data_IF_417354364025
#
_entry.id   IF_417354364025
#
_cell.length_a   1.000
_cell.length_b   1.000
_cell.length_c   1.000
_cell.angle_alpha   90.00
_cell.angle_beta   90.00
_cell.angle_gamma   90.00
#
_symmetry.space_group_name_H-M   'P 1'
#
loop_
_entity.id
_entity.type
_entity.pdbx_description
1 polymer ?
#
# COMPACT_ATOMS: atom_id res chain seq x y z
N UNK A 1 6.67 -27.86 -15.97
CA UNK A 1 6.85 -26.62 -15.12
C UNK A 1 8.00 -25.61 -16.21
N UNK A 2 6.83 -24.54 -16.83
CA UNK A 2 7.66 -23.45 -17.47
C UNK A 2 8.02 -22.39 -17.19
N UNK A 3 8.64 -21.76 -16.05
CA UNK A 3 9.10 -20.89 -15.51
C UNK A 3 9.53 -19.77 -16.45
N UNK A 4 8.95 -19.34 -17.30
CA UNK A 4 8.79 -18.28 -18.34
C UNK A 4 9.15 -16.97 -17.55
N UNK A 5 10.19 -16.58 -17.79
CA UNK A 5 10.67 -15.28 -17.51
C UNK A 5 9.72 -13.81 -18.09
N UNK A 6 8.73 -13.58 -17.14
CA UNK A 6 7.70 -12.70 -17.31
C UNK A 6 8.52 -11.54 -17.33
N UNK A 7 8.46 -10.64 -18.39
CA UNK A 7 9.43 -9.22 -17.93
C UNK A 7 8.68 -8.35 -17.18
N UNK A 8 9.18 -7.57 -16.01
CA UNK A 8 8.19 -7.20 -15.04
C UNK A 8 9.15 -5.78 -14.90
N UNK A 9 8.39 -4.51 -15.65
CA UNK A 9 8.86 -3.74 -15.41
C UNK A 9 8.38 -2.91 -14.16
N UNK A 10 9.65 -2.38 -13.64
CA UNK A 10 9.61 -1.52 -12.34
C UNK A 10 10.28 -0.25 -12.65
N UNK A 11 9.50 0.84 -12.65
CA UNK A 11 10.02 2.05 -12.60
C UNK A 11 10.07 3.18 -11.31
N UNK A 12 11.10 3.17 -10.90
CA UNK A 12 11.48 3.96 -9.49
C UNK A 12 11.12 5.77 -10.02
N UNK A 13 10.44 6.69 -9.73
CA UNK A 13 10.04 7.60 -9.98
C UNK A 13 11.35 8.38 -9.42
N UNK A 14 11.99 9.95 -10.08
CA UNK A 14 12.37 10.94 -9.34
C UNK A 14 12.00 11.52 -8.43
N UNK A 15 10.93 11.82 -8.82
CA UNK A 15 9.81 13.36 -7.77
C UNK A 15 8.91 12.11 -7.42
N UNK A 16 7.96 13.07 -6.26
CA UNK A 16 6.29 12.37 -5.96
C UNK A 16 5.85 12.63 -6.72
N UNK A 17 4.90 11.20 -6.59
CA UNK A 17 3.69 10.48 -7.59
C UNK A 17 2.61 11.27 -7.44
N UNK A 18 1.96 12.06 -8.31
CA UNK A 18 0.88 12.64 -8.06
C UNK A 18 -0.24 11.36 -7.71
N UNK A 19 -1.39 11.44 -6.96
CA UNK A 19 -2.41 10.45 -6.28
C UNK A 19 -2.58 10.11 -8.02
N UNK A 20 -3.01 10.94 -9.22
CA UNK A 20 -3.77 10.96 -10.52
C UNK A 20 -2.84 9.72 -11.20
N UNK A 21 -2.00 9.73 -10.99
CA UNK A 21 -1.19 8.91 -11.61
C UNK A 21 -1.19 7.61 -11.15
N UNK A 22 -1.06 7.46 -9.84
CA UNK A 22 -1.09 6.40 -9.04
C UNK A 22 -2.67 5.53 -9.59
N UNK A 23 -3.55 6.65 -9.38
CA UNK A 23 -4.99 6.08 -9.81
C UNK A 23 -5.03 5.42 -10.98
N UNK A 24 -4.44 6.15 -12.39
CA UNK A 24 -4.37 5.42 -13.65
C UNK A 24 -3.37 4.66 -13.73
N UNK A 25 -2.53 4.58 -12.86
CA UNK A 25 -1.83 3.27 -13.10
C UNK A 25 -2.52 1.99 -12.45
N UNK A 26 -3.10 2.09 -11.58
CA UNK A 26 -4.11 0.65 -11.05
C UNK A 26 -5.32 0.52 -12.13
N UNK A 27 -5.89 1.59 -12.63
CA UNK A 27 -6.80 1.37 -13.43
C UNK A 27 -6.74 0.54 -14.75
N UNK A 28 -5.24 0.47 -15.31
CA UNK A 28 -4.69 0.17 -16.05
C UNK A 28 -4.69 -1.67 -15.69
N UNK A 29 -5.05 -2.05 -14.84
CA UNK A 29 -4.79 -3.36 -14.35
C UNK A 29 -2.69 -3.53 -13.41
N UNK A 30 -2.12 -2.49 -13.32
CA UNK A 30 -0.38 -2.53 -12.97
C UNK A 30 -1.01 -2.53 -11.42
N UNK A 31 0.22 -2.73 -10.72
CA UNK A 31 0.08 -2.41 -9.40
C UNK A 31 1.55 -1.40 -8.92
N UNK A 32 1.58 -1.60 -7.69
CA UNK A 32 2.49 -0.59 -7.23
C UNK A 32 3.17 -0.82 -5.78
N UNK A 33 4.01 -1.10 -5.15
CA UNK A 33 4.45 -1.19 -3.72
C UNK A 33 4.72 0.63 -3.25
N UNK A 34 3.86 0.46 -1.91
CA UNK A 34 4.32 2.08 -1.46
C UNK A 34 4.81 1.83 -0.25
N UNK A 35 5.43 2.52 0.05
CA UNK A 35 5.64 2.87 1.41
C UNK A 35 4.26 3.77 2.20
N UNK A 36 4.07 3.08 3.20
CA UNK A 36 3.05 3.77 4.19
C UNK A 36 3.24 4.06 5.46
N UNK A 37 2.69 5.01 6.17
CA UNK A 37 2.62 5.15 7.59
C UNK A 37 1.71 4.32 8.43
N UNK A 38 1.75 2.48 8.63
CA UNK A 38 0.91 2.21 9.19
C UNK A 38 -0.22 2.73 10.12
N UNK A 39 0.24 3.37 10.77
CA UNK A 39 -0.35 4.64 12.46
C UNK A 39 -1.78 5.28 11.21
N UNK A 40 -1.24 5.75 10.05
CA UNK A 40 -2.62 6.37 9.08
C UNK A 40 -3.53 5.75 8.44
N UNK A 41 -2.48 4.56 7.73
CA UNK A 41 -3.60 3.71 7.10
C UNK A 41 -4.45 2.93 7.81
N UNK A 42 -5.95 3.25 8.00
CA UNK A 42 -6.85 2.27 8.38
C UNK A 42 -7.51 1.47 6.61
N UNK A 43 -8.21 0.31 7.31
CA UNK A 43 -8.95 -0.35 6.52
C UNK A 43 -10.55 -0.76 6.90
N UNK A 44 -11.15 -0.23 5.36
CA UNK A 44 -12.43 -0.42 5.63
C UNK A 44 -13.12 -1.38 5.71
N UNK A 45 -12.30 -2.65 5.04
CA UNK A 45 -13.08 -4.04 5.25
C UNK A 45 -12.20 -4.98 6.56
N UNK A 46 -11.50 -4.46 7.10
CA UNK A 46 -10.41 -5.25 8.46
C UNK A 46 -11.02 -4.29 9.88
N UNK A 47 -12.18 -5.43 10.31
CA UNK A 47 -12.68 -4.67 11.63
C UNK A 47 -11.73 -4.51 12.65
N UNK A 48 -10.80 -4.78 12.81
CA UNK A 48 -9.59 -4.63 13.49
C UNK A 48 -8.18 -3.59 12.86
N UNK A 49 -7.45 -2.92 13.50
CA UNK A 49 -6.27 -2.10 12.87
C UNK A 49 -5.18 -3.57 13.14
N UNK A 50 -4.19 -2.56 11.31
CA UNK A 50 -3.25 -3.62 11.61
C UNK A 50 -2.71 -4.48 12.91
N UNK A 51 -2.58 -5.67 12.49
CA UNK A 51 -2.63 -6.71 14.38
C UNK A 51 -1.10 -6.64 14.91
N UNK A 52 0.07 -5.93 14.28
CA UNK A 52 1.53 -5.55 14.27
C UNK A 52 2.02 -4.14 15.27
N UNK A 53 2.29 -4.18 16.02
CA UNK A 53 3.20 -2.75 16.44
C UNK A 53 4.22 -3.87 16.94
N UNK A 54 5.40 -3.86 16.10
CA UNK A 54 7.02 -4.15 16.72
C UNK A 54 6.83 -6.06 16.38
N UNK A 55 5.95 -6.50 15.88
CA UNK A 55 5.71 -7.74 15.25
C UNK A 55 4.72 -8.12 17.00
N UNK A 56 4.61 -7.74 17.75
CA UNK A 56 3.76 -8.26 18.98
C UNK A 56 2.19 -8.16 18.38
N UNK A 57 1.51 -9.55 19.01
CA UNK A 57 0.00 -9.85 18.90
C UNK A 57 -0.56 -8.38 19.97
N UNK A 58 -1.91 -8.17 19.28
CA UNK A 58 -3.08 -7.12 19.73
C UNK A 58 -3.17 -7.54 21.37
N UNK A 59 -3.32 -6.28 22.00
CA UNK A 59 -2.98 -6.81 23.71
C UNK A 59 -1.65 -7.18 24.31
N UNK A 60 -0.50 -6.92 23.66
CA UNK A 60 1.24 -6.56 24.54
C UNK A 60 1.26 -5.10 24.38
N UNK A 61 1.83 -4.64 25.32
CA UNK A 61 2.00 -3.25 25.45
C UNK A 61 3.52 -2.82 25.02
N UNK A 62 3.37 -2.63 23.19
CA UNK A 62 3.89 -2.17 22.48
C UNK A 62 4.95 -0.61 23.00
N UNK A 63 6.15 -0.43 23.51
CA UNK A 63 6.46 1.13 23.71
C UNK A 63 6.94 1.93 22.51
N UNK A 64 6.55 1.10 20.89
CA UNK A 64 6.34 1.65 19.71
C UNK A 64 5.38 2.87 19.23
N UNK A 65 5.49 3.86 20.33
CA UNK A 65 4.59 5.39 20.45
C UNK A 65 5.53 6.73 19.82
N UNK A 66 5.69 5.58 18.56
CA UNK A 66 6.10 6.98 17.54
C UNK A 66 5.14 7.10 16.62
N UNK A 67 4.99 8.48 16.14
CA UNK A 67 4.18 9.09 14.91
C UNK A 67 4.35 8.58 13.90
N UNK A 68 4.96 8.08 13.48
CA UNK A 68 5.27 6.90 12.41
C UNK A 68 6.19 5.57 12.49
N UNK A 69 5.13 4.68 11.82
CA UNK A 69 5.26 3.28 11.88
C UNK A 69 5.49 2.75 9.82
N UNK A 70 6.66 3.10 9.72
CA UNK A 70 6.49 1.79 7.72
C UNK A 70 6.22 0.89 7.02
N UNK A 71 5.46 0.99 6.56
CA UNK A 71 5.13 -0.37 6.04
C UNK A 71 5.04 0.00 4.87
N UNK A 72 5.35 -1.56 4.10
CA UNK A 72 5.10 -1.71 2.99
C UNK A 72 3.96 -2.17 2.25
N UNK A 73 3.16 -1.68 1.55
CA UNK A 73 2.05 -2.78 0.82
C UNK A 73 1.65 -2.62 -0.13
N UNK A 74 1.01 -3.08 -1.51
CA UNK A 74 1.05 -3.56 -2.16
C UNK A 74 -0.63 -3.07 -2.73
N UNK A 75 -0.33 -1.65 -3.28
CA UNK A 75 -1.76 -1.57 -3.60
C UNK A 75 -1.98 -1.69 -5.59
N UNK A 76 -3.24 -2.80 -6.04
CA UNK A 76 -3.46 -3.35 -6.49
C UNK A 76 -4.80 -3.08 -7.33
N UNK A 77 -5.32 -2.42 -7.34
CA UNK A 77 -6.36 -1.52 -7.82
C UNK A 77 -7.01 -0.53 -7.57
N UNK A 78 -8.17 0.53 -8.42
CA UNK A 78 -8.68 1.46 -7.93
C UNK A 78 -9.89 1.44 -8.22
N UNK A 79 -10.72 1.79 -7.24
CA UNK A 79 -12.29 1.90 -7.99
C UNK A 79 -12.84 3.26 -8.06
N UNK A 80 -13.13 3.73 -9.24
CA UNK A 80 -13.79 5.43 -9.08
C UNK A 80 -15.01 5.50 -8.50
N UNK A 81 -15.44 4.56 -8.76
CA UNK A 81 -17.34 4.79 -8.36
C UNK A 81 -17.12 5.03 -6.80
N UNK A 82 -15.94 4.01 -5.88
CA UNK A 82 -16.07 3.93 -4.58
C UNK A 82 -15.51 5.65 -3.93
N UNK A 83 -14.31 5.71 -4.94
CA UNK A 83 -12.82 6.19 -4.70
C UNK A 83 -12.00 5.33 -3.49
N UNK A 84 -12.23 4.24 -4.00
CA UNK A 84 -11.20 3.04 -2.50
C UNK A 84 -10.01 2.68 -3.79
N UNK A 85 -8.71 2.72 -2.81
CA UNK A 85 -7.78 1.93 -3.07
C UNK A 85 -7.76 0.72 -2.81
N UNK A 86 -7.46 -0.46 -3.51
CA UNK A 86 -7.59 -2.05 -2.90
C UNK A 86 -6.03 -2.01 -2.97
N UNK A 87 -5.16 -2.79 -2.00
CA UNK A 87 -4.36 -3.10 -1.81
C UNK A 87 -3.82 -4.63 -1.09
N UNK A 88 -3.16 -5.24 -1.21
CA UNK A 88 -2.39 -6.59 -0.60
C UNK A 88 -1.59 -6.18 0.58
N UNK A 89 -2.04 -6.49 1.85
CA UNK A 89 -1.00 -6.53 2.95
C UNK A 89 -0.06 -7.46 3.19
N UNK A 90 1.08 -7.65 3.31
CA UNK A 90 1.88 -8.46 3.24
C UNK A 90 1.66 -9.10 5.14
N UNK A 91 1.10 -8.04 5.95
CA UNK A 91 0.80 -8.98 7.18
C UNK A 91 -0.40 -10.02 7.51
N UNK A 92 -0.92 -9.85 6.06
CA UNK A 92 -2.18 -10.85 5.75
C UNK A 92 -2.05 -11.73 4.52
N UNK A 93 -1.75 -12.97 4.94
CA UNK A 93 -1.94 -14.17 4.00
C UNK A 93 -3.05 -13.84 3.34
N UNK A 94 -3.00 -13.52 1.92
CA UNK A 94 -4.14 -14.09 0.91
C UNK A 94 -5.59 -13.11 1.35
N UNK A 95 -5.40 -11.81 1.36
CA UNK A 95 -6.41 -10.55 1.80
C UNK A 95 -6.28 -9.74 0.80
N UNK A 96 -7.47 -9.37 0.00
CA UNK A 96 -7.71 -7.87 -0.02
C UNK A 96 -8.00 -6.63 1.07
N UNK A 97 -7.36 -5.90 1.14
CA UNK A 97 -7.95 -4.58 1.88
C UNK A 97 -8.03 -3.46 1.00
N UNK A 98 -9.11 -2.73 1.60
CA UNK A 98 -9.77 -1.66 1.14
C UNK A 98 -9.34 -0.16 2.10
N UNK A 99 -9.13 0.82 1.07
CA UNK A 99 -9.36 2.07 2.49
C UNK A 99 -9.71 3.32 1.08
N UNK A 100 -10.15 4.39 1.65
CA UNK A 100 -10.27 5.15 0.80
C UNK A 100 -9.21 5.85 0.09
N UNK A 101 -8.95 7.25 -0.85
CA UNK A 101 -8.38 7.66 -1.67
C UNK A 101 -7.86 8.89 -0.62
N UNK A 102 -8.32 9.39 0.19
CA UNK A 102 -7.78 10.73 1.02
C UNK A 102 -6.91 9.65 2.63
N UNK A 103 -7.17 8.54 2.97
CA UNK A 103 -6.34 7.72 3.96
C UNK A 103 -5.02 6.99 3.30
N UNK A 104 -5.27 6.76 1.89
CA UNK A 104 -4.48 6.44 1.61
C UNK A 104 -3.10 7.99 0.94
N UNK A 105 -3.70 8.29 0.23
CA UNK A 105 -2.97 9.74 0.59
C UNK A 105 -2.32 10.43 1.36
N UNK A 106 -2.91 10.55 2.53
CA UNK A 106 -2.16 10.70 3.64
C UNK A 106 -1.10 10.03 4.49
N UNK A 107 -1.53 8.78 4.57
CA UNK A 107 -0.62 7.65 4.63
C UNK A 107 0.95 7.30 4.07
N UNK A 108 0.98 7.64 2.56
CA UNK A 108 1.83 7.58 1.94
C UNK A 108 2.71 8.74 1.63
N UNK A 109 2.22 10.06 1.91
CA UNK A 109 2.60 11.08 2.26
C UNK A 109 3.07 11.75 3.94
N UNK A 110 3.12 10.74 4.87
CA UNK A 110 3.14 10.76 5.95
C UNK A 110 5.21 10.98 5.89
N UNK A 111 5.50 12.00 7.26
CA UNK A 111 6.61 12.31 7.38
C UNK A 111 7.40 10.71 7.76
N UNK A 112 8.31 10.91 7.32
CA UNK A 112 9.41 9.40 7.04
C UNK A 112 9.17 8.31 6.44
N UNK A 113 7.87 8.60 5.42
CA UNK A 113 8.02 7.44 3.75
C UNK A 113 8.70 7.98 2.39
N UNK A 114 8.78 9.33 2.79
CA UNK A 114 9.64 9.96 1.87
C UNK A 114 8.56 9.77 0.12
N UNK A 115 8.02 9.42 0.39
CA UNK A 115 7.05 9.09 -0.70
C UNK A 115 7.36 8.03 -1.55
N UNK A 116 8.10 7.35 -0.77
CA UNK A 116 8.71 5.95 -1.94
C UNK A 116 7.77 5.25 -2.06
N UNK A 117 7.64 5.28 -3.57
CA UNK A 117 6.97 3.86 -4.91
C UNK A 117 7.09 3.55 -5.41
N UNK A 118 7.23 2.16 -5.66
CA UNK A 118 7.69 1.48 -7.19
C UNK A 118 6.69 1.07 -7.78
N UNK A 119 6.59 1.89 -8.54
CA UNK A 119 5.78 1.00 -9.92
C UNK A 119 5.71 0.32 -10.90
N UNK A 120 4.98 -0.89 -10.48
CA UNK A 120 5.01 -2.26 -11.51
C UNK A 120 4.17 -2.08 -12.38
N UNK A 121 4.63 -2.35 -13.96
CA UNK A 121 4.01 -2.57 -15.07
C UNK A 121 3.97 -4.33 -15.54
N UNK A 122 2.85 -4.53 -15.52
CA UNK A 122 2.71 -6.10 -15.87
C UNK A 122 2.35 -6.51 -17.43
N UNK A 123 3.21 -6.95 -17.83
CA UNK A 123 3.09 -7.41 -19.68
C UNK A 123 1.75 -7.75 -19.66
N UNK A 124 1.02 -6.70 -20.90
CA UNK A 124 0.18 -7.63 -21.23
C UNK A 124 -0.06 -8.87 -22.15
#
# INVERSE_FOLDING_TARGET
>A
LEGGNKGILIVFPRSSVLLQEIQSHLEQGHVAIVLVNAVVLTCDLCSSPVKYCCFLPVGQKCFCRKPYQGHFVVACGYNRTTGCIFYNNPAYSDRVCCTSVSVFEEARRSYGTDEDILLIYKES
#
